data_IF_843775496692
#
_entry.id   IF_843775496692
#
_cell.length_a   1.000
_cell.length_b   1.000
_cell.length_c   1.000
_cell.angle_alpha   90.00
_cell.angle_beta   90.00
_cell.angle_gamma   90.00
#
_symmetry.space_group_name_H-M   'P 1'
#
loop_
_entity.id
_entity.type
_entity.pdbx_description
1 polymer ?
#
# COMPACT_ATOMS: atom_id res chain seq x y z
N UNK A 1 23.85 1.50 -5.84
CA UNK A 1 23.67 0.46 -6.96
C UNK A 1 21.95 0.63 -6.46
N UNK A 2 21.18 0.95 -7.04
CA UNK A 2 19.77 0.87 -6.85
C UNK A 2 18.78 -0.50 -6.74
N UNK A 3 18.61 -0.93 -5.76
CA UNK A 3 18.86 -2.85 -5.89
C UNK A 3 16.70 -2.78 -5.89
N UNK A 4 16.37 -2.24 -5.64
CA UNK A 4 14.76 -1.92 -5.32
C UNK A 4 14.28 -1.20 -6.60
N UNK A 5 13.46 -2.21 -7.50
CA UNK A 5 12.73 -1.87 -8.79
C UNK A 5 10.99 -2.51 -8.56
N UNK A 6 10.62 -1.54 -9.35
CA UNK A 6 9.17 -2.19 -9.20
C UNK A 6 9.03 -3.82 -9.89
N UNK A 7 9.54 -4.43 -10.27
CA UNK A 7 9.77 -5.54 -10.49
C UNK A 7 10.48 -7.22 -9.42
N UNK A 8 11.06 -6.57 -8.66
CA UNK A 8 11.13 -7.18 -7.76
C UNK A 8 11.08 -6.90 -6.06
N UNK A 9 10.44 -6.02 -5.91
CA UNK A 9 10.27 -5.49 -4.52
C UNK A 9 9.15 -6.47 -3.93
N UNK A 10 8.47 -7.44 -4.88
CA UNK A 10 7.06 -8.29 -4.07
C UNK A 10 8.41 -9.32 -3.73
N UNK A 11 9.37 -9.99 -4.49
CA UNK A 11 10.34 -10.88 -3.91
C UNK A 11 10.97 -10.31 -2.76
N UNK A 12 11.32 -9.17 -2.83
CA UNK A 12 12.19 -8.65 -1.81
C UNK A 12 11.21 -8.33 -0.21
N UNK A 13 10.14 -8.19 -0.38
CA UNK A 13 8.91 -7.94 0.68
C UNK A 13 8.63 -9.61 1.47
N UNK A 14 8.22 -10.51 0.57
CA UNK A 14 8.39 -12.08 1.06
C UNK A 14 9.47 -12.33 1.37
N UNK A 15 10.77 -12.46 1.33
CA UNK A 15 12.06 -12.66 1.61
C UNK A 15 12.40 -12.31 3.14
N UNK A 16 12.36 -10.93 3.15
CA UNK A 16 12.76 -9.98 3.97
C UNK A 16 11.52 -10.26 5.47
N UNK A 17 10.58 -10.55 5.02
CA UNK A 17 8.89 -11.02 6.45
C UNK A 17 9.59 -12.48 6.46
N UNK A 18 10.01 -13.53 5.61
CA UNK A 18 10.36 -14.89 6.14
C UNK A 18 11.72 -15.36 6.37
N UNK A 19 12.23 -14.43 6.53
CA UNK A 19 13.48 -14.05 7.37
C UNK A 19 13.62 -12.86 8.26
N UNK A 20 12.75 -12.23 8.50
CA UNK A 20 12.74 -11.70 9.77
C UNK A 20 13.85 -10.54 9.29
N UNK A 21 14.35 -9.94 8.19
CA UNK A 21 15.69 -8.65 8.12
C UNK A 21 14.57 -7.84 7.98
N UNK A 22 14.35 -7.01 9.23
CA UNK A 22 14.01 -5.61 9.49
C UNK A 22 14.72 -4.68 8.12
N UNK A 23 16.05 -4.18 7.87
CA UNK A 23 16.70 -3.55 7.02
C UNK A 23 16.00 -3.89 5.59
N UNK A 24 15.49 -4.96 5.14
CA UNK A 24 14.86 -4.86 3.87
C UNK A 24 13.65 -4.41 3.53
N UNK A 25 12.73 -4.91 4.70
CA UNK A 25 11.39 -4.12 4.85
C UNK A 25 11.57 -2.29 5.33
N UNK A 26 12.11 -1.89 6.05
CA UNK A 26 11.82 -0.93 6.05
C UNK A 26 12.69 -0.11 4.61
N UNK A 27 13.65 -0.68 3.60
CA UNK A 27 14.03 0.09 2.31
C UNK A 27 13.06 -0.18 1.52
N UNK A 28 12.10 -1.19 1.38
CA UNK A 28 11.00 -1.57 0.84
C UNK A 28 9.72 -0.35 0.94
N UNK A 29 9.58 -0.45 1.90
CA UNK A 29 8.70 0.54 2.77
C UNK A 29 9.19 2.27 2.13
N UNK A 30 9.90 2.35 2.43
CA UNK A 30 10.63 3.89 1.51
C UNK A 30 10.55 4.06 0.35
N UNK A 31 11.09 2.91 -0.45
CA UNK A 31 11.48 2.69 -1.93
C UNK A 31 9.37 2.57 -2.40
N UNK A 32 8.72 2.10 -1.63
CA UNK A 32 7.38 1.94 -2.23
C UNK A 32 6.47 3.50 -2.06
N UNK A 33 7.15 4.10 -0.33
CA UNK A 33 6.15 5.36 -0.57
C UNK A 33 6.99 6.53 -1.93
N UNK A 34 7.80 6.50 -2.44
CA UNK A 34 8.18 6.94 -3.21
C UNK A 34 8.15 6.61 -4.65
N UNK A 35 8.35 5.38 -5.36
CA UNK A 35 7.99 5.12 -6.66
C UNK A 35 6.73 5.30 -7.35
N UNK A 36 6.34 5.91 -8.56
CA UNK A 36 5.12 6.01 -9.06
C UNK A 36 4.60 4.82 -9.97
N UNK A 37 5.77 3.66 -10.04
CA UNK A 37 5.60 2.64 -10.80
C UNK A 37 4.72 1.63 -10.64
N UNK A 38 4.29 1.95 -9.32
CA UNK A 38 3.19 0.80 -8.91
C UNK A 38 2.43 1.57 -8.31
N UNK A 39 1.26 1.05 -8.54
CA UNK A 39 -0.13 1.58 -8.45
C UNK A 39 -0.55 1.83 -6.84
N UNK A 40 -1.12 2.76 -5.94
CA UNK A 40 -1.91 2.61 -4.98
C UNK A 40 -2.50 1.74 -4.15
N UNK A 41 -3.27 0.78 -5.09
CA UNK A 41 -4.01 -0.45 -4.98
C UNK A 41 -3.14 -1.90 -4.23
N UNK A 42 -2.15 -1.54 -5.12
CA UNK A 42 -0.89 -2.62 -4.77
C UNK A 42 -0.08 -2.16 -3.71
N UNK A 43 0.47 -1.20 -3.53
CA UNK A 43 0.94 -0.46 -2.29
C UNK A 43 0.25 -0.48 -1.23
N UNK A 44 -1.25 -0.48 -1.00
CA UNK A 44 -2.11 -0.34 -0.14
C UNK A 44 -2.52 -1.57 0.66
N UNK A 45 -2.41 -2.64 -0.56
CA UNK A 45 -2.30 -3.93 0.07
C UNK A 45 -0.99 -4.87 0.92
N UNK A 46 0.00 -4.33 0.12
CA UNK A 46 1.22 -4.68 0.60
C UNK A 46 1.59 -4.09 2.21
N UNK A 47 1.03 -2.70 2.06
CA UNK A 47 1.07 -2.08 3.62
C UNK A 47 0.04 -2.78 5.16
N UNK A 48 -1.02 -3.36 4.23
CA UNK A 48 -2.02 -3.95 5.24
C UNK A 48 -1.33 -5.40 5.61
N UNK A 49 -0.65 -6.16 4.70
CA UNK A 49 -0.05 -7.20 4.69
C UNK A 49 0.86 -7.56 5.52
N UNK A 50 1.74 -6.31 5.36
CA UNK A 50 3.67 -6.60 6.39
C UNK A 50 3.69 -5.34 7.37
N UNK A 51 2.31 -4.75 7.90
CA UNK A 51 1.72 -4.06 8.87
C UNK A 51 2.69 -2.66 8.49
N UNK A 52 2.96 -2.18 6.93
CA UNK A 52 3.51 -0.53 6.97
C UNK A 52 3.16 0.30 7.17
N UNK A 53 3.04 0.85 8.30
CA UNK A 53 1.55 2.06 8.66
C UNK A 53 2.19 3.34 8.01
N UNK A 54 3.26 3.63 7.74
CA UNK A 54 3.46 4.88 7.36
C UNK A 54 3.40 4.96 5.42
N UNK A 55 3.45 3.45 4.78
CA UNK A 55 2.77 3.52 3.62
C UNK A 55 1.15 3.46 3.26
N UNK A 56 0.70 2.81 4.34
CA UNK A 56 -0.65 2.52 5.02
C UNK A 56 -1.07 3.86 4.49
N UNK A 57 -0.99 4.97 5.50
CA UNK A 57 -1.31 5.95 5.82
C UNK A 57 -1.14 6.75 4.48
N UNK A 58 0.01 7.20 4.06
CA UNK A 58 0.28 7.80 2.84
C UNK A 58 -0.76 7.23 1.12
N UNK A 59 -0.55 5.85 1.10
CA UNK A 59 -1.93 5.50 0.44
C UNK A 59 -3.62 5.83 0.51
N UNK A 60 -3.73 5.77 2.00
CA UNK A 60 -5.15 6.57 1.97
C UNK A 60 -5.05 7.93 1.87
N UNK A 61 -4.07 8.76 2.55
CA UNK A 61 -4.00 9.96 2.91
C UNK A 61 -3.94 10.73 0.91
N UNK A 62 -3.45 9.87 0.31
CA UNK A 62 -3.62 10.33 -1.71
C UNK A 62 -4.96 9.89 -2.49
N UNK A 63 -6.13 9.37 -1.74
CA UNK A 63 -7.66 9.20 -2.07
C UNK A 63 -7.60 10.45 -1.18
N UNK A 64 -8.38 11.32 -2.35
CA UNK A 64 -8.77 12.82 -1.55
C UNK A 64 -9.88 13.04 -2.59
N UNK A 65 -10.57 12.08 -3.41
CA UNK A 65 -11.44 12.08 -4.52
C UNK A 65 -12.27 10.92 -4.29
N UNK A 66 -13.64 11.07 -4.82
CA UNK A 66 -15.12 9.82 -4.69
C UNK A 66 -14.55 9.31 -5.72
N UNK A 67 -13.73 9.60 -6.68
CA UNK A 67 -13.04 9.20 -7.92
C UNK A 67 -11.80 8.09 -8.12
N UNK A 68 -11.75 8.42 -6.71
CA UNK A 68 -10.11 8.13 -6.68
C UNK A 68 -10.59 6.47 -5.92
N UNK A 69 -11.48 6.77 -5.13
CA UNK A 69 -12.49 5.17 -4.25
C UNK A 69 -12.96 4.34 -5.01
N UNK A 70 -13.82 4.64 -6.34
CA UNK A 70 -14.31 4.03 -7.06
C UNK A 70 -13.24 3.46 -8.30
N UNK A 71 -12.06 3.89 -8.68
CA UNK A 71 -11.06 3.75 -9.24
C UNK A 71 -10.52 2.43 -8.58
N UNK A 72 -10.08 2.78 -6.73
CA UNK A 72 -9.47 1.61 -6.03
C UNK A 72 -10.05 0.45 -5.80
N UNK A 73 -12.09 0.80 -5.63
CA UNK A 73 -12.58 -0.43 -5.18
C UNK A 73 -12.92 -1.34 -6.60
N UNK A 74 -12.41 -0.72 -7.93
CA UNK A 74 -12.47 -1.37 -9.06
C UNK A 74 -11.32 -2.69 -9.56
N UNK A 75 -10.35 -2.63 -8.81
CA UNK A 75 -9.50 -3.72 -8.80
C UNK A 75 -9.58 -4.91 -7.94
N UNK A 76 -9.15 -5.66 -9.13
CA UNK A 76 -8.97 -7.30 -8.30
C UNK A 76 -8.32 -7.43 -6.85
N UNK A 77 -7.50 -6.45 -6.44
CA UNK A 77 -6.85 -6.85 -5.51
C UNK A 77 -7.43 -6.10 -4.70
N UNK A 78 -8.58 -5.07 -4.41
CA UNK A 78 -9.36 -4.69 -3.44
C UNK A 78 -10.13 -5.92 -2.60
N UNK A 79 -9.94 -6.73 -2.91
CA UNK A 79 -10.30 -8.18 -2.27
C UNK A 79 -9.36 -8.61 -1.03
N UNK A 80 -8.26 -8.87 -1.55
CA UNK A 80 -7.11 -8.79 -0.82
C UNK A 80 -6.99 -7.53 0.34
N UNK A 81 -7.43 -6.82 0.72
CA UNK A 81 -7.63 -5.95 1.77
C UNK A 81 -8.23 -6.39 2.54
N UNK A 82 -7.79 -5.98 4.11
CA UNK A 82 -8.27 -6.47 5.24
C UNK A 82 -9.08 -5.90 5.58
N UNK A 83 -10.52 -6.29 6.55
CA UNK A 83 -11.96 -5.60 7.29
C UNK A 83 -11.26 -3.71 7.77
N UNK A 84 -9.74 -4.12 8.28
CA UNK A 84 -9.65 -3.12 9.79
C UNK A 84 -9.10 -1.96 8.09
N UNK A 85 -8.46 -2.29 7.25
CA UNK A 85 -7.80 -1.29 6.34
C UNK A 85 -9.38 -0.91 5.57
N UNK A 86 -10.50 -1.53 4.85
CA UNK A 86 -11.29 -1.42 4.32
C UNK A 86 -12.43 -0.29 5.17
N UNK A 87 -12.53 -0.67 6.80
CA UNK A 87 -12.89 0.20 7.62
C UNK A 87 -11.91 2.19 7.37
N UNK A 88 -10.95 1.73 7.47
CA UNK A 88 -10.12 3.01 7.52
C UNK A 88 -10.71 3.61 6.39
N UNK A 89 -10.30 2.78 5.07
CA UNK A 89 -10.75 3.78 3.98
C UNK A 89 -12.32 4.48 3.97
N UNK A 90 -13.28 3.70 4.83
CA UNK A 90 -14.45 4.22 4.77
C UNK A 90 -14.80 5.18 5.17
N UNK A 91 -13.67 5.30 6.47
CA UNK A 91 -14.08 6.84 7.25
C UNK A 91 -13.31 7.91 6.64
N UNK A 92 -12.30 7.61 5.75
CA UNK A 92 -12.09 8.30 5.18
C UNK A 92 -12.61 9.33 4.10
N UNK A 93 -13.42 8.04 3.53
CA UNK A 93 -14.58 8.57 2.20
C UNK A 93 -15.71 9.08 3.26
N UNK A 94 -15.90 8.98 4.14
CA UNK A 94 -16.80 9.90 5.06
C UNK A 94 -16.79 11.65 4.95
N UNK A 95 -15.16 11.88 5.17
CA UNK A 95 -14.84 13.07 5.22
C UNK A 95 -14.67 13.77 4.22
N UNK A 96 -15.18 13.03 3.10
CA UNK A 96 -15.30 13.90 1.63
C UNK A 96 -15.99 13.97 1.38
N UNK A 97 -17.36 13.24 1.88
CA UNK A 97 -19.16 13.84 2.12
C UNK A 97 -19.21 14.93 1.94
N UNK A 98 -19.94 15.74 1.58
CA UNK A 98 -20.72 16.92 1.81
C UNK A 98 -21.79 16.93 3.07
#
# INVERSE_FOLDING_TARGET
MNVFLAENVEYLLELGDKFQIQFVMDVCEKFLQTTTEIQCIQKLVWADTYAFSNLHHACIQSLDSLNAFKRLKSHEEYRKISDTTKAALYEKLIKLLP
#
